data_IF_848674194720
#
_entry.id   IF_848674194720
#
_cell.length_a   1.000
_cell.length_b   1.000
_cell.length_c   1.000
_cell.angle_alpha   90.00
_cell.angle_beta   90.00
_cell.angle_gamma   90.00
#
_symmetry.space_group_name_H-M   'P 1'
#
loop_
_entity.id
_entity.type
_entity.pdbx_description
1 polymer ?
#
# COMPACT_ATOMS: atom_id res chain seq x y z
N UNK A 1 14.33 23.09 -39.59
CA UNK A 1 13.05 23.33 -38.84
C UNK A 1 12.95 21.69 -38.28
N UNK A 2 13.38 21.76 -37.12
CA UNK A 2 12.84 20.45 -36.50
C UNK A 2 11.00 19.94 -36.30
N UNK A 3 11.23 18.48 -37.08
CA UNK A 3 9.69 18.27 -36.71
C UNK A 3 8.96 18.70 -34.97
N UNK A 4 7.99 19.22 -34.96
CA UNK A 4 7.41 19.34 -33.44
C UNK A 4 7.28 18.07 -32.14
N UNK A 5 8.42 19.08 -31.54
CA UNK A 5 8.41 18.44 -30.36
C UNK A 5 7.27 18.72 -29.74
N UNK A 6 5.99 17.47 -29.53
CA UNK A 6 4.90 17.95 -29.25
C UNK A 6 5.31 18.32 -27.55
N UNK A 7 5.13 19.63 -27.00
CA UNK A 7 5.21 19.57 -25.51
C UNK A 7 4.12 18.88 -24.68
N UNK A 8 5.17 18.22 -23.59
CA UNK A 8 4.95 17.65 -22.03
C UNK A 8 4.27 18.19 -21.41
N UNK A 9 2.84 17.81 -21.41
CA UNK A 9 2.18 18.70 -20.45
C UNK A 9 1.14 17.29 -19.38
N UNK A 10 1.56 16.32 -19.23
CA UNK A 10 0.79 15.95 -18.06
C UNK A 10 1.73 14.19 -17.61
N UNK A 11 1.41 14.16 -16.68
CA UNK A 11 1.81 12.48 -15.96
C UNK A 11 0.83 11.87 -16.09
N UNK A 12 0.90 10.61 -16.30
CA UNK A 12 -0.42 9.56 -15.75
C UNK A 12 -0.10 8.43 -14.54
N UNK A 13 -0.41 8.52 -13.60
CA UNK A 13 -0.60 7.57 -12.48
C UNK A 13 -1.13 6.49 -12.96
N UNK A 14 -0.78 4.90 -12.42
CA UNK A 14 -1.56 3.85 -12.16
C UNK A 14 -1.57 3.24 -11.00
N UNK A 15 -2.98 3.64 -10.55
CA UNK A 15 -3.32 3.16 -9.28
C UNK A 15 -3.74 1.62 -9.23
N UNK A 16 -2.64 0.51 -9.10
CA UNK A 16 -3.61 -0.82 -9.00
C UNK A 16 -3.70 -1.03 -7.61
N UNK A 17 -4.92 -0.87 -7.19
CA UNK A 17 -5.32 -0.96 -5.49
C UNK A 17 -6.00 -2.72 -5.59
N UNK A 18 -6.38 -2.20 -4.16
CA UNK A 18 -6.71 -4.51 -3.82
C UNK A 18 -8.31 -4.49 -4.51
N UNK A 19 -8.87 -3.04 -4.84
CA UNK A 19 -10.41 -3.74 -5.38
C UNK A 19 -10.67 -3.45 -6.89
N UNK A 20 -9.37 -2.56 -7.07
CA UNK A 20 -9.86 -2.00 -8.58
C UNK A 20 -8.16 -1.15 -8.99
N UNK A 21 -8.35 -1.38 -10.21
CA UNK A 21 -7.47 -0.54 -10.97
C UNK A 21 -8.05 1.13 -11.07
N UNK A 22 -7.21 1.86 -11.24
CA UNK A 22 -6.83 3.40 -11.59
C UNK A 22 -6.33 3.85 -12.43
N UNK A 23 -6.56 4.41 -13.46
CA UNK A 23 -5.52 5.08 -14.54
C UNK A 23 -5.94 6.66 -13.95
N UNK A 24 -4.91 8.09 -13.87
CA UNK A 24 -5.51 8.94 -13.03
C UNK A 24 -3.96 10.20 -14.13
N UNK A 25 -4.88 11.18 -14.76
CA UNK A 25 -3.89 11.95 -15.88
C UNK A 25 -3.86 13.23 -14.73
N UNK A 26 -2.81 13.97 -14.69
CA UNK A 26 -2.04 15.28 -13.59
C UNK A 26 -1.95 16.04 -14.94
N UNK A 27 -2.15 17.05 -14.61
CA UNK A 27 -1.23 18.49 -15.22
C UNK A 27 -0.13 18.80 -14.40
N UNK A 28 0.82 20.17 -14.65
CA UNK A 28 2.37 20.44 -14.06
C UNK A 28 1.68 20.59 -12.40
N UNK A 29 0.45 21.33 -12.62
CA UNK A 29 -0.06 22.31 -11.42
C UNK A 29 -0.17 20.74 -10.35
N UNK A 30 -0.37 19.52 -10.50
CA UNK A 30 -0.83 18.66 -9.55
C UNK A 30 -2.42 18.55 -9.87
N UNK A 31 -2.90 19.56 -10.44
CA UNK A 31 -4.47 19.22 -11.24
C UNK A 31 -4.94 17.66 -11.85
N UNK A 32 -5.85 17.06 -11.26
CA UNK A 32 -7.14 16.26 -12.05
C UNK A 32 -7.25 16.41 -13.30
N UNK A 33 -6.82 15.96 -14.73
CA UNK A 33 -7.47 16.37 -15.59
C UNK A 33 -8.28 15.24 -16.27
N UNK A 34 -8.50 14.05 -15.86
CA UNK A 34 -9.00 12.80 -16.21
C UNK A 34 -9.06 11.53 -15.00
N UNK A 35 -9.89 11.07 -14.88
CA UNK A 35 -9.93 9.59 -14.27
C UNK A 35 -10.60 8.35 -14.97
N UNK A 36 -10.13 7.32 -15.01
CA UNK A 36 -10.85 5.90 -15.30
C UNK A 36 -10.23 4.51 -13.97
N UNK A 37 -11.57 4.11 -14.25
CA UNK A 37 -11.53 2.68 -12.76
C UNK A 37 -12.09 1.93 -13.17
N UNK A 38 -11.52 0.80 -13.33
CA UNK A 38 -12.16 -0.89 -13.13
C UNK A 38 -12.03 -1.85 -12.25
N UNK A 39 -13.37 -2.53 -11.58
CA UNK A 39 -12.82 -3.14 -10.69
C UNK A 39 -12.49 -4.79 -11.13
N UNK A 40 -11.53 -5.18 -10.09
CA UNK A 40 -11.36 -7.05 -10.15
C UNK A 40 -12.42 -7.72 -9.86
N UNK A 41 -12.47 -9.13 -9.99
CA UNK A 41 -12.88 -10.45 -9.24
C UNK A 41 -11.93 -9.82 -7.58
N UNK A 42 -12.90 -10.11 -6.89
CA UNK A 42 -12.30 -10.62 -5.05
C UNK A 42 -12.26 -12.51 -5.62
N UNK A 43 -11.31 -13.56 -5.56
CA UNK A 43 -11.43 -15.03 -5.10
C UNK A 43 -11.29 -15.47 -3.87
N UNK A 44 -11.84 -15.71 -3.49
CA UNK A 44 -12.38 -16.63 -2.32
C UNK A 44 -12.15 -17.74 -2.36
N UNK A 45 -11.31 -18.70 -2.47
CA UNK A 45 -11.34 -19.96 -2.38
C UNK A 45 -11.57 -21.12 -1.39
N UNK A 46 -11.55 -20.57 -0.04
CA UNK A 46 -10.88 -20.79 1.25
C UNK A 46 -11.53 -20.01 2.17
N UNK A 47 -11.84 -19.90 3.35
CA UNK A 47 -11.92 -19.24 4.36
C UNK A 47 -10.05 -18.64 5.01
N UNK A 48 -10.02 -17.73 4.89
CA UNK A 48 -9.06 -16.58 5.15
C UNK A 48 -7.95 -16.65 3.65
N UNK A 49 -8.49 -17.29 2.77
CA UNK A 49 -7.73 -16.89 1.40
C UNK A 49 -8.33 -16.29 0.42
N UNK A 50 -7.40 -15.21 0.02
CA UNK A 50 -7.54 -14.09 -0.89
C UNK A 50 -7.02 -14.33 -2.05
N UNK A 51 -7.37 -14.19 -3.43
CA UNK A 51 -6.61 -14.24 -4.62
C UNK A 51 -7.18 -13.17 -5.84
N UNK A 52 -6.62 -13.15 -6.24
CA UNK A 52 -6.72 -12.39 -7.65
C UNK A 52 -6.35 -12.78 -8.74
N UNK A 53 -6.69 -12.26 -10.27
CA UNK A 53 -6.37 -12.69 -11.33
C UNK A 53 -5.64 -11.88 -11.99
N UNK A 54 -4.53 -12.20 -12.39
CA UNK A 54 -2.71 -11.39 -12.30
C UNK A 54 -3.69 -10.91 -14.21
N UNK A 55 -3.70 -11.57 -14.70
CA UNK A 55 -4.44 -11.24 -16.34
C UNK A 55 -5.98 -10.36 -16.19
N UNK A 56 -6.49 -10.46 -15.71
CA UNK A 56 -7.74 -9.64 -15.21
C UNK A 56 -7.36 -8.63 -14.70
N UNK A 57 -6.64 -7.84 -13.86
CA UNK A 57 -5.19 -6.94 -13.36
C UNK A 57 -4.85 -6.33 -14.65
N UNK A 58 -4.29 -7.11 -15.53
CA UNK A 58 -3.37 -6.36 -16.58
C UNK A 58 -4.55 -5.87 -17.67
N UNK A 59 -5.65 -6.58 -18.05
CA UNK A 59 -6.25 -5.85 -18.85
C UNK A 59 -7.34 -4.87 -18.35
N UNK A 60 -7.55 -4.54 -16.73
CA UNK A 60 -8.21 -3.51 -16.43
C UNK A 60 -6.86 -2.43 -16.48
N UNK A 61 -5.59 -2.65 -16.10
CA UNK A 61 -4.82 -1.21 -16.21
C UNK A 61 -4.73 -0.92 -17.68
N UNK A 62 -5.00 -1.75 -18.61
CA UNK A 62 -5.01 -1.17 -20.19
C UNK A 62 -6.51 -0.85 -20.97
N UNK A 63 -7.44 -1.14 -19.79
CA UNK A 63 -8.53 -0.76 -20.32
C UNK A 63 -8.39 0.50 -19.77
N UNK A 64 -8.58 1.15 -17.94
CA UNK A 64 -7.98 2.16 -17.58
C UNK A 64 -7.13 3.70 -18.63
N UNK A 65 -5.86 2.92 -18.82
CA UNK A 65 -5.39 3.58 -19.32
C UNK A 65 -5.75 3.89 -20.70
N UNK A 66 -6.56 3.44 -21.54
CA UNK A 66 -7.44 3.74 -22.78
C UNK A 66 -8.29 4.39 -22.47
N UNK A 67 -8.87 4.34 -21.45
CA UNK A 67 -10.05 5.23 -21.26
C UNK A 67 -9.82 6.40 -20.49
N UNK A 68 -8.30 6.60 -19.37
CA UNK A 68 -8.39 8.10 -19.35
C UNK A 68 -8.13 9.05 -20.49
N UNK A 69 -7.34 8.30 -21.16
CA UNK A 69 -6.16 9.46 -22.59
C UNK A 69 -7.45 9.39 -23.46
N UNK A 70 -8.49 8.58 -23.62
CA UNK A 70 -9.79 9.18 -24.57
C UNK A 70 -10.66 10.33 -23.85
N UNK A 71 -11.05 9.95 -22.40
CA UNK A 71 -11.85 10.77 -21.72
C UNK A 71 -10.89 12.26 -21.99
N UNK A 72 -9.71 12.21 -21.49
CA UNK A 72 -9.19 13.71 -21.47
C UNK A 72 -8.79 14.36 -23.08
N UNK A 73 -8.83 13.12 -23.78
CA UNK A 73 -8.85 13.43 -25.60
C UNK A 73 -7.02 13.82 -26.09
N UNK A 74 -6.54 13.03 -25.13
CA UNK A 74 -4.73 13.88 -24.38
C UNK A 74 -4.16 12.83 -26.11
N UNK A 75 -3.39 13.27 -26.60
CA UNK A 75 -2.28 12.33 -27.21
C UNK A 75 -1.02 12.23 -26.73
N UNK A 76 -0.95 10.78 -26.48
CA UNK A 76 0.25 9.95 -25.80
C UNK A 76 1.32 10.92 -25.38
N UNK A 77 2.06 11.92 -26.74
CA UNK A 77 2.90 12.07 -27.03
C UNK A 77 2.98 13.38 -26.09
N UNK A 78 1.73 13.72 -25.49
CA UNK A 78 1.84 15.02 -24.69
C UNK A 78 2.39 14.58 -23.04
N UNK A 79 2.41 13.09 -22.74
CA UNK A 79 2.44 12.22 -21.97
C UNK A 79 3.87 12.44 -21.31
N UNK A 80 4.16 13.25 -20.35
CA UNK A 80 5.70 13.04 -20.08
C UNK A 80 6.63 11.94 -19.29
N UNK A 81 5.55 10.97 -18.29
CA UNK A 81 6.24 10.16 -17.86
C UNK A 81 4.89 9.55 -17.34
N UNK A 82 5.20 8.13 -16.89
CA UNK A 82 4.10 6.98 -16.40
C UNK A 82 4.55 6.83 -14.85
N UNK A 83 4.05 7.44 -13.60
CA UNK A 83 4.14 6.78 -11.96
C UNK A 83 3.00 5.32 -12.13
N UNK A 84 3.73 4.54 -11.00
CA UNK A 84 3.30 3.39 -10.78
C UNK A 84 2.80 2.91 -9.37
N UNK A 85 1.79 3.23 -8.67
CA UNK A 85 1.35 2.66 -7.27
C UNK A 85 0.98 1.55 -7.15
N UNK A 86 0.71 0.44 -6.50
CA UNK A 86 -0.22 -0.40 -6.12
C UNK A 86 0.00 -0.97 -4.86
N UNK A 87 -1.18 -2.10 -4.64
CA UNK A 87 -1.27 -2.44 -3.32
C UNK A 87 -0.06 -3.29 -3.05
N UNK A 88 0.61 -3.00 -2.03
CA UNK A 88 2.18 -3.86 -1.23
C UNK A 88 1.77 -5.50 -1.51
N UNK A 89 2.87 -5.80 -0.99
CA UNK A 89 3.26 -7.15 -0.21
C UNK A 89 1.95 -8.78 -1.40
N UNK A 90 0.62 -7.89 -2.08
CA UNK A 90 0.39 -8.76 -2.55
C UNK A 90 1.59 -9.86 -4.23
N UNK A 91 1.73 -10.80 -4.26
CA UNK A 91 2.57 -11.62 -4.79
C UNK A 91 2.20 -12.37 -6.16
N UNK A 92 2.72 -12.39 -7.24
CA UNK A 92 2.44 -13.18 -8.12
C UNK A 92 3.99 -13.81 -8.88
N UNK A 93 3.62 -15.13 -9.32
CA UNK A 93 4.78 -16.07 -10.20
C UNK A 93 4.53 -16.30 -11.09
N UNK A 94 5.38 -16.18 -12.75
CA UNK A 94 4.77 -16.63 -13.55
C UNK A 94 5.95 -17.20 -14.30
N UNK A 95 5.77 -17.90 -15.59
CA UNK A 95 6.35 -18.13 -16.29
C UNK A 95 7.59 -16.61 -17.13
N UNK A 96 8.79 -16.44 -17.60
CA UNK A 96 9.39 -16.02 -18.15
C UNK A 96 9.59 -16.02 -19.77
N UNK A 97 8.85 -17.09 -20.10
CA UNK A 97 9.01 -17.44 -21.53
C UNK A 97 7.43 -17.01 -22.27
N UNK A 98 6.42 -17.52 -21.85
CA UNK A 98 5.16 -17.56 -21.57
C UNK A 98 4.48 -16.66 -21.16
N UNK A 99 4.53 -15.92 -20.26
CA UNK A 99 4.05 -14.83 -19.35
C UNK A 99 2.94 -14.95 -18.97
N UNK A 100 2.64 -16.21 -18.45
CA UNK A 100 1.51 -16.71 -18.17
C UNK A 100 2.05 -16.97 -15.98
N UNK A 101 0.43 -16.85 -15.57
CA UNK A 101 0.87 -16.84 -14.14
C UNK A 101 1.14 -18.20 -13.69
N UNK A 102 1.49 -18.78 -12.87
CA UNK A 102 2.08 -20.24 -12.57
C UNK A 102 0.63 -20.10 -11.43
N UNK A 103 0.01 -19.08 -10.90
CA UNK A 103 -0.49 -19.51 -9.96
C UNK A 103 -1.30 -18.16 -9.56
N UNK A 104 -2.82 -17.78 -8.84
CA UNK A 104 -3.19 -15.96 -8.82
C UNK A 104 -2.45 -15.99 -8.09
N UNK A 105 -2.48 -14.33 -7.98
CA UNK A 105 -2.19 -13.08 -7.12
C UNK A 105 -2.74 -13.64 -5.71
N UNK A 106 -1.80 -14.23 -5.06
CA UNK A 106 -1.69 -14.43 -3.84
C UNK A 106 -1.82 -12.59 -2.76
N UNK A 107 -3.13 -12.39 -2.14
CA UNK A 107 -3.19 -11.09 -1.99
C UNK A 107 -2.39 -10.82 -0.10
N UNK A 108 -2.35 -9.61 -0.71
CA UNK A 108 -1.59 -9.26 1.61
C UNK A 108 -2.76 -9.35 2.46
N UNK A 109 -3.89 -9.58 2.95
CA UNK A 109 -4.78 -10.17 3.55
C UNK A 109 -4.82 -11.53 3.18
N UNK A 110 -4.91 -12.44 2.74
CA UNK A 110 -4.28 -13.68 2.84
C UNK A 110 -3.48 -14.55 4.09
N UNK A 111 -3.94 -15.50 4.52
CA UNK A 111 -3.33 -15.91 6.11
C UNK A 111 -3.30 -17.00 5.48
N UNK A 112 -3.23 -18.18 4.75
CA UNK A 112 -2.57 -19.61 4.06
C UNK A 112 -1.15 -19.71 4.62
N UNK A 113 -0.49 -18.64 4.26
CA UNK A 113 1.23 -19.03 4.84
C UNK A 113 1.37 -18.77 6.44
N UNK A 114 0.36 -18.98 7.44
CA UNK A 114 1.01 -18.77 8.30
C UNK A 114 1.39 -20.28 9.28
N UNK A 115 1.62 -21.25 8.51
CA UNK A 115 1.95 -22.53 9.37
C UNK A 115 3.69 -22.17 8.10
N UNK A 116 4.05 -21.96 7.18
CA UNK A 116 5.43 -21.16 6.49
C UNK A 116 5.97 -20.09 7.69
N UNK A 117 5.10 -18.97 8.29
CA UNK A 117 5.41 -18.15 9.08
C UNK A 117 6.16 -18.81 10.15
N UNK A 118 5.34 -19.61 10.86
CA UNK A 118 5.69 -20.67 11.90
C UNK A 118 6.78 -21.63 12.08
N UNK A 119 7.65 -22.08 10.90
CA UNK A 119 7.71 -22.92 10.47
C UNK A 119 9.62 -21.97 10.55
N UNK A 120 9.89 -20.99 9.56
CA UNK A 120 10.49 -19.75 9.57
C UNK A 120 10.81 -19.38 11.03
N UNK A 121 9.92 -19.20 11.97
CA UNK A 121 9.86 -18.26 13.17
C UNK A 121 10.82 -19.31 14.32
N UNK A 122 10.84 -20.55 13.81
CA UNK A 122 11.02 -21.63 14.74
C UNK A 122 10.91 -21.14 16.20
N UNK A 123 12.26 -21.69 16.90
CA UNK A 123 12.60 -21.38 18.38
C UNK A 123 12.88 -19.69 18.20
N UNK A 124 13.45 -18.64 17.36
CA UNK A 124 14.39 -17.64 17.75
C UNK A 124 12.50 -16.61 17.46
N UNK A 125 11.29 -17.19 17.07
CA UNK A 125 10.13 -16.48 17.27
C UNK A 125 10.12 -15.62 15.99
N UNK A 126 8.85 -14.88 15.77
CA UNK A 126 8.44 -13.94 14.61
C UNK A 126 9.37 -12.81 14.57
N UNK A 127 10.21 -12.37 15.45
CA UNK A 127 11.07 -11.21 15.15
C UNK A 127 12.88 -11.60 14.86
N UNK A 128 12.98 -12.96 13.93
CA UNK A 128 13.88 -13.93 13.62
C UNK A 128 14.78 -12.89 12.73
N UNK A 129 13.92 -12.44 11.43
CA UNK A 129 14.67 -11.20 10.53
C UNK A 129 14.53 -10.23 10.90
N UNK A 130 13.85 -9.81 11.62
CA UNK A 130 13.46 -7.88 12.08
C UNK A 130 14.20 -7.08 11.58
N UNK A 131 15.60 -7.41 12.50
CA UNK A 131 16.90 -6.59 12.26
C UNK A 131 17.32 -6.33 11.08
N UNK A 132 16.82 -7.10 10.26
CA UNK A 132 17.64 -7.00 9.22
C UNK A 132 16.72 -6.95 7.75
N UNK A 133 15.41 -7.27 7.75
CA UNK A 133 14.40 -6.55 7.11
C UNK A 133 13.12 -5.57 7.20
N UNK A 134 13.48 -5.18 8.75
CA UNK A 134 12.11 -4.33 9.91
C UNK A 134 11.04 -4.89 9.52
N UNK A 135 10.75 -6.36 9.69
CA UNK A 135 9.51 -6.44 9.53
C UNK A 135 9.49 -7.87 10.37
N UNK A 136 8.73 -8.16 11.25
CA UNK A 136 8.40 -9.06 11.77
C UNK A 136 7.86 -10.66 11.00
N UNK A 137 8.05 -11.65 11.32
CA UNK A 137 7.32 -12.52 10.60
C UNK A 137 6.12 -12.42 10.11
N UNK A 138 4.70 -12.53 9.38
CA UNK A 138 3.81 -12.50 9.32
C UNK A 138 2.94 -13.15 7.81
N UNK A 139 2.03 -13.34 7.84
CA UNK A 139 1.18 -14.21 6.58
C UNK A 139 1.07 -12.70 5.20
N UNK A 140 1.31 -11.48 6.20
CA UNK A 140 1.08 -9.79 5.22
C UNK A 140 2.07 -9.96 4.26
N UNK A 141 3.54 -10.27 4.29
CA UNK A 141 4.58 -10.34 3.55
C UNK A 141 4.39 -10.89 2.56
N UNK A 142 5.51 -10.50 0.88
CA UNK A 142 5.49 -11.28 0.30
C UNK A 142 6.05 -12.25 -0.30
N UNK A 143 7.12 -12.87 0.57
CA UNK A 143 8.41 -13.59 0.89
C UNK A 143 7.76 -15.05 0.65
N UNK A 144 6.75 -15.47 2.00
CA UNK A 144 5.72 -16.32 2.56
C UNK A 144 4.92 -16.64 1.38
N UNK A 145 4.12 -15.80 0.66
CA UNK A 145 3.31 -16.21 -0.34
C UNK A 145 4.17 -16.79 -1.84
N UNK A 146 5.18 -16.07 -1.74
CA UNK A 146 6.13 -17.18 -2.74
C UNK A 146 6.57 -18.39 -2.35
N UNK A 147 7.15 -18.46 -0.93
CA UNK A 147 7.68 -20.01 -0.79
C UNK A 147 6.63 -21.21 -0.94
N UNK A 148 5.42 -20.22 -0.15
CA UNK A 148 3.95 -21.23 -0.47
C UNK A 148 3.72 -21.73 -1.99
N UNK A 149 3.87 -20.69 -2.95
CA UNK A 149 3.49 -20.91 -4.40
C UNK A 149 4.56 -21.77 -5.16
N UNK A 150 5.65 -21.49 -4.21
CA UNK A 150 6.83 -23.04 -4.85
C UNK A 150 7.22 -24.52 -4.21
N UNK A 151 6.30 -24.35 -3.06
CA UNK A 151 5.96 -25.50 -2.64
C UNK A 151 4.59 -26.34 -2.83
N UNK A 152 3.10 -25.44 -3.22
CA UNK A 152 1.87 -26.45 -3.03
C UNK A 152 1.93 -25.84 -5.19
N UNK A 153 2.47 -25.55 -5.73
CA UNK A 153 1.70 -25.10 -6.89
C UNK A 153 2.97 -26.13 -8.38
N UNK A 154 2.35 -27.48 -8.78
CA UNK A 154 2.99 -28.66 -9.16
C UNK A 154 4.33 -28.04 -10.57
N UNK A 155 5.17 -28.41 -10.29
CA UNK A 155 6.46 -27.93 -11.18
C UNK A 155 6.81 -26.70 -11.09
N UNK A 156 6.26 -26.02 -9.99
CA UNK A 156 7.15 -24.72 -9.76
C UNK A 156 8.38 -24.61 -9.19
N UNK A 157 8.37 -25.52 -8.39
CA UNK A 157 9.81 -25.25 -7.38
C UNK A 157 11.01 -25.76 -8.92
N UNK A 158 10.81 -26.71 -9.45
CA UNK A 158 11.61 -27.38 -10.40
C UNK A 158 11.55 -26.04 -11.61
N UNK A 159 10.80 -25.92 -12.21
CA UNK A 159 10.89 -24.45 -12.77
C UNK A 159 11.76 -23.57 -12.35
N UNK A 160 11.37 -22.76 -11.00
CA UNK A 160 11.97 -21.84 -10.64
C UNK A 160 13.72 -22.29 -10.19
N UNK A 161 14.46 -23.06 -9.70
CA UNK A 161 15.26 -23.73 -9.86
C UNK A 161 16.42 -23.37 -11.40
N UNK A 162 15.21 -24.42 -12.55
CA UNK A 162 15.86 -24.08 -13.42
C UNK A 162 15.73 -22.89 -14.49
N UNK A 163 15.34 -21.44 -13.08
CA UNK A 163 15.41 -19.99 -13.96
C UNK A 163 14.09 -19.65 -14.99
N UNK A 164 13.44 -20.74 -14.92
CA UNK A 164 12.19 -19.57 -15.62
C UNK A 164 11.27 -19.38 -15.42
N UNK A 165 10.99 -18.78 -13.88
CA UNK A 165 10.35 -18.30 -13.50
C UNK A 165 10.33 -17.17 -12.62
N UNK A 166 9.63 -16.05 -12.82
CA UNK A 166 9.86 -14.70 -12.05
C UNK A 166 9.47 -14.45 -11.14
N UNK A 167 9.11 -13.56 -9.83
CA UNK A 167 8.45 -13.12 -8.88
C UNK A 167 8.14 -11.86 -9.26
N UNK A 168 7.00 -11.17 -8.68
CA UNK A 168 7.36 -9.82 -7.91
C UNK A 168 5.47 -9.63 -7.43
N UNK A 169 5.64 -8.22 -6.65
CA UNK A 169 4.85 -7.64 -6.54
C UNK A 169 4.13 -6.90 -7.78
N UNK A 170 2.95 -6.53 -7.44
CA UNK A 170 1.88 -5.65 -8.75
C UNK A 170 2.67 -5.00 -9.44
N UNK A 171 3.29 -3.54 -8.92
CA UNK A 171 4.52 -2.85 -9.64
C UNK A 171 5.06 -3.62 -10.54
N UNK A 172 5.78 -5.18 -10.44
CA UNK A 172 6.71 -5.33 -11.25
C UNK A 172 6.31 -6.43 -12.36
N UNK A 173 4.86 -6.93 -11.79
CA UNK A 173 3.96 -7.34 -13.05
C UNK A 173 3.52 -6.44 -13.66
N UNK A 174 3.16 -5.11 -13.21
CA UNK A 174 2.78 -4.34 -14.06
C UNK A 174 3.42 -3.27 -15.07
N UNK A 175 4.79 -3.34 -14.69
CA UNK A 175 6.03 -2.87 -15.60
C UNK A 175 6.66 -3.89 -16.92
N UNK A 176 6.73 -5.04 -15.76
CA UNK A 176 6.95 -6.04 -17.09
C UNK A 176 5.68 -6.00 -17.57
N UNK A 177 4.77 -6.04 -17.87
CA UNK A 177 3.93 -6.34 -19.20
C UNK A 177 3.40 -4.88 -19.93
N UNK A 178 3.82 -3.19 -19.22
CA UNK A 178 3.92 -2.08 -19.72
C UNK A 178 5.16 -1.89 -20.44
N UNK A 179 6.22 -2.80 -20.17
CA UNK A 179 7.70 -2.50 -21.51
C UNK A 179 7.63 -3.37 -22.24
N UNK A 180 7.16 -4.89 -22.30
CA UNK A 180 7.05 -5.88 -23.15
C UNK A 180 7.01 -7.42 -23.00
N UNK A 181 6.79 -7.42 -21.61
CA UNK A 181 6.04 -8.99 -21.57
C UNK A 181 7.22 -10.06 -21.89
N UNK A 182 7.21 -11.06 -22.63
CA UNK A 182 7.78 -12.02 -23.02
C UNK A 182 9.18 -11.39 -23.88
N UNK A 183 8.96 -10.14 -24.61
CA UNK A 183 9.40 -9.51 -25.88
C UNK A 183 10.42 -8.11 -24.96
N UNK A 184 11.02 -9.10 -24.05
CA UNK A 184 11.84 -7.82 -23.41
C UNK A 184 11.60 -7.01 -22.09
N UNK A 185 10.44 -7.23 -21.78
CA UNK A 185 9.91 -6.60 -20.15
C UNK A 185 10.79 -6.51 -19.06
N UNK A 186 10.53 -5.19 -18.66
CA UNK A 186 11.97 -5.10 -17.55
C UNK A 186 11.01 -5.74 -16.11
N UNK A 187 12.15 -6.30 -16.03
CA UNK A 187 11.49 -7.31 -14.67
C UNK A 187 12.06 -6.39 -13.10
N UNK A 188 11.64 -5.47 -12.92
CA UNK A 188 12.16 -4.62 -11.89
C UNK A 188 11.33 -4.29 -10.93
N UNK A 189 11.61 -3.91 -9.57
CA UNK A 189 10.55 -3.10 -8.26
C UNK A 189 11.46 -1.95 -7.83
N UNK A 190 10.68 -1.16 -7.27
CA UNK A 190 11.30 -0.05 -5.92
C UNK A 190 11.64 -0.44 -4.88
N UNK A 191 12.79 -0.21 -4.32
CA UNK A 191 13.10 -0.19 -2.71
C UNK A 191 11.83 -0.11 -1.71
N UNK A 192 10.73 1.00 -2.57
CA UNK A 192 9.55 0.33 -1.25
C UNK A 192 8.84 -1.03 -1.64
N UNK A 193 8.79 -1.61 -2.17
CA UNK A 193 7.77 -3.08 -2.77
C UNK A 193 8.79 -3.77 -1.95
N UNK A 194 9.89 -3.47 -2.72
CA UNK A 194 11.33 -4.76 -1.85
C UNK A 194 11.79 -4.80 -0.48
N UNK A 195 11.04 -3.58 0.35
CA UNK A 195 11.15 -3.85 1.62
C UNK A 195 9.89 -3.89 2.72
N UNK A 196 8.53 -4.47 1.26
CA UNK A 196 7.37 -5.18 1.64
C UNK A 196 7.50 -6.94 1.60
N UNK A 197 9.32 -7.31 1.17
CA UNK A 197 9.08 -8.43 0.89
C UNK A 197 9.19 -9.62 1.49
N UNK A 198 9.83 -9.24 2.89
CA UNK A 198 10.95 -9.81 4.06
C UNK A 198 12.36 -10.54 3.26
N UNK A 199 12.50 -9.82 1.87
CA UNK A 199 13.50 -10.31 1.47
C UNK A 199 14.86 -9.64 0.95
N UNK A 200 14.09 -8.34 1.14
CA UNK A 200 15.78 -7.35 1.07
C UNK A 200 16.39 -6.54 2.56
N UNK A 201 17.12 -6.93 2.67
CA UNK A 201 17.98 -6.12 3.21
C UNK A 201 17.78 -4.52 3.31
N UNK A 202 17.37 -4.10 4.98
CA UNK A 202 16.94 -3.07 5.00
C UNK A 202 17.95 -2.07 4.85
N UNK A 203 19.33 -2.00 5.36
CA UNK A 203 19.76 -1.42 5.08
C UNK A 203 21.07 -1.11 4.08
N UNK A 204 21.38 -2.25 3.26
CA UNK A 204 21.96 -2.46 2.12
C UNK A 204 21.19 -2.08 1.20
N UNK A 205 19.81 -2.18 0.94
CA UNK A 205 19.09 -2.33 -0.09
C UNK A 205 18.87 -2.92 -1.05
N UNK A 206 19.23 -4.52 -1.03
CA UNK A 206 19.51 -5.30 -1.74
C UNK A 206 18.80 -6.85 -1.27
N UNK A 207 18.83 -7.87 -2.13
CA UNK A 207 18.14 -8.92 -1.66
C UNK A 207 19.06 -9.81 -0.55
N UNK A 208 18.39 -10.51 0.50
CA UNK A 208 18.98 -11.30 1.01
C UNK A 208 19.33 -12.13 0.86
N UNK A 209 20.53 -13.21 0.70
CA UNK A 209 20.20 -14.82 -0.20
C UNK A 209 19.86 -15.66 0.66
N UNK A 210 20.69 -15.25 2.49
CA UNK A 210 20.77 -16.26 3.18
C UNK A 210 18.38 -15.99 3.53
N UNK A 211 18.26 -15.09 3.80
CA UNK A 211 16.45 -15.71 3.86
C UNK A 211 15.89 -15.70 2.69
N UNK A 212 16.18 -15.62 1.68
CA UNK A 212 15.61 -16.05 0.24
C UNK A 212 16.21 -17.81 0.72
N UNK A 213 17.25 -18.02 1.15
CA UNK A 213 17.44 -19.52 1.02
C UNK A 213 16.53 -20.30 1.81
N UNK A 214 16.33 -19.56 3.38
CA UNK A 214 15.60 -20.22 4.67
C UNK A 214 13.87 -20.46 3.94
N UNK A 215 13.39 -19.39 2.81
CA UNK A 215 12.11 -19.38 2.25
C UNK A 215 12.05 -20.67 1.29
N UNK A 216 13.54 -21.04 0.65
CA UNK A 216 13.61 -21.42 -0.53
C UNK A 216 13.00 -20.61 -1.97
N UNK A 217 13.34 -19.45 -1.65
CA UNK A 217 13.44 -18.85 -3.02
C UNK A 217 14.23 -18.75 -3.51
N UNK A 218 14.71 -19.39 -5.06
CA UNK A 218 16.07 -18.75 -5.87
C UNK A 218 16.17 -17.40 -5.72
N UNK A 219 17.11 -16.98 -5.81
CA UNK A 219 17.66 -15.32 -5.91
C UNK A 219 17.25 -14.81 -7.57
N UNK A 220 17.80 -15.95 -8.86
CA UNK A 220 17.41 -15.78 -10.09
C UNK A 220 15.60 -15.18 -10.33
N UNK A 221 14.90 -15.87 -9.44
CA UNK A 221 13.51 -15.18 -9.61
C UNK A 221 13.03 -13.54 -9.07
N UNK A 222 14.38 -12.93 -8.44
CA UNK A 222 13.61 -11.64 -8.06
C UNK A 222 14.21 -10.78 -8.98
N UNK A 223 13.01 -9.92 -8.86
CA UNK A 223 13.28 -8.06 -9.78
C UNK A 223 14.47 -7.67 -8.86
N UNK A 224 15.37 -6.56 -10.31
CA UNK A 224 16.19 -6.06 -10.37
C UNK A 224 15.34 -4.81 -8.89
N UNK A 225 16.41 -4.27 -8.30
CA UNK A 225 15.97 -3.07 -7.25
C UNK A 225 16.01 -2.15 -7.45
N UNK A 226 15.49 -0.69 -7.65
CA UNK A 226 15.94 0.22 -8.13
C UNK A 226 14.84 1.47 -7.03
N UNK A 227 15.46 2.85 -7.28
CA UNK A 227 15.28 3.76 -6.78
C UNK A 227 13.69 4.24 -7.49
N UNK A 228 12.78 4.80 -6.31
CA UNK A 228 11.09 4.95 -6.60
C UNK A 228 10.91 5.86 -7.81
N UNK A 229 11.98 6.73 -7.48
CA UNK A 229 12.17 8.15 -8.71
C UNK A 229 13.38 7.96 -9.69
N UNK A 230 13.18 7.42 -10.36
CA UNK A 230 14.11 6.93 -11.98
C UNK A 230 13.56 6.44 -13.20
N UNK A 231 14.20 6.13 -14.06
CA UNK A 231 13.66 5.32 -15.19
C UNK A 231 13.52 3.86 -15.52
N UNK A 232 12.56 3.34 -15.19
CA UNK A 232 12.36 1.94 -15.09
C UNK A 232 12.56 1.24 -16.30
N UNK A 233 12.08 1.94 -17.14
CA UNK A 233 11.86 1.63 -18.74
C UNK A 233 10.87 2.76 -19.35
N UNK A 234 10.62 1.60 -20.66
CA UNK A 234 9.70 3.09 -21.61
C UNK A 234 8.63 1.70 -22.20
N UNK A 235 7.55 2.41 -21.95
CA UNK A 235 6.02 1.93 -22.75
C UNK A 235 6.95 1.05 -24.08
N UNK A 236 5.86 -0.57 -24.21
CA UNK A 236 6.35 -1.10 -25.48
C UNK A 236 5.91 -0.35 -26.65
N UNK A 237 6.52 -0.68 -27.81
CA UNK A 237 6.05 -0.50 -29.04
C UNK A 237 4.74 -0.35 -29.75
N UNK A 238 3.89 -1.12 -28.94
CA UNK A 238 2.93 -1.80 -29.85
C UNK A 238 1.61 -1.57 -28.45
N UNK A 239 1.57 -0.94 -27.41
CA UNK A 239 0.82 -0.22 -26.57
C UNK A 239 0.37 0.84 -26.49
N UNK A 240 -0.14 1.06 -25.79
CA UNK A 240 -1.22 2.63 -25.52
C UNK A 240 -0.11 4.12 -25.19
N UNK A 241 1.15 3.37 -24.48
CA UNK A 241 2.21 4.41 -23.94
C UNK A 241 3.63 4.31 -24.42
N UNK A 242 3.37 4.00 -25.49
CA UNK A 242 4.41 3.86 -26.77
C UNK A 242 5.84 5.06 -26.45
N UNK A 243 7.20 4.16 -26.28
CA UNK A 243 8.08 5.02 -26.10
C UNK A 243 8.02 6.22 -24.51
N UNK A 244 6.74 5.99 -24.01
CA UNK A 244 6.38 6.85 -23.05
C UNK A 244 7.43 6.41 -21.60
N UNK A 245 8.53 6.74 -21.03
CA UNK A 245 9.31 7.01 -19.74
C UNK A 245 8.16 6.50 -18.80
N UNK A 246 7.88 5.05 -17.91
CA UNK A 246 7.61 4.85 -16.71
C UNK A 246 9.10 4.66 -15.93
N UNK A 247 9.47 6.08 -14.33
CA UNK A 247 9.64 6.77 -14.46
C UNK A 247 9.92 6.75 -12.86
N UNK A 248 8.45 6.20 -12.29
CA UNK A 248 8.09 6.36 -10.67
C UNK A 248 7.62 5.01 -10.36
N UNK A 249 7.79 4.51 -9.13
CA UNK A 249 7.08 3.49 -8.53
C UNK A 249 7.29 3.60 -7.03
N UNK A 250 6.10 3.49 -6.46
CA UNK A 250 5.93 3.14 -5.32
C UNK A 250 4.78 2.35 -4.45
N UNK A 251 4.93 2.11 -3.38
CA UNK A 251 3.62 1.10 -3.10
C UNK A 251 3.03 2.35 -2.14
N UNK A 252 1.31 1.99 -2.20
CA UNK A 252 0.70 2.55 -2.13
C UNK A 252 0.48 3.91 -1.56
N UNK A 253 0.72 2.90 0.13
CA UNK A 253 1.14 3.48 1.67
C UNK A 253 2.26 5.04 1.12
N UNK A 254 3.67 4.61 0.95
CA UNK A 254 4.90 5.32 0.29
C UNK A 254 4.11 6.43 -0.20
N UNK A 255 3.90 6.18 -1.73
CA UNK A 255 3.29 7.01 -2.68
C UNK A 255 2.27 8.08 -2.05
N UNK A 256 1.18 7.97 -1.11
CA UNK A 256 0.21 8.31 -0.63
C UNK A 256 1.27 9.42 0.70
N UNK A 257 2.25 9.51 1.26
CA UNK A 257 3.24 9.51 2.12
C UNK A 257 4.10 10.41 0.93
N UNK A 258 4.05 10.51 -0.07
CA UNK A 258 5.36 11.23 -0.96
C UNK A 258 4.10 12.53 -1.35
N UNK A 259 2.82 11.95 -2.08
CA UNK A 259 1.72 12.61 -2.13
C UNK A 259 1.18 13.47 -1.37
N UNK A 260 1.81 13.36 -0.23
CA UNK A 260 1.52 14.24 0.99
C UNK A 260 2.61 15.10 1.15
N UNK A 261 3.70 15.23 0.46
CA UNK A 261 4.65 15.61 0.89
C UNK A 261 5.51 15.38 2.12
N UNK A 262 5.57 14.36 2.45
CA UNK A 262 5.98 14.09 3.71
C UNK A 262 7.44 14.13 4.06
N UNK A 263 8.17 14.92 3.42
CA UNK A 263 9.34 14.99 2.84
C UNK A 263 10.19 15.51 4.30
N UNK A 264 10.01 16.16 5.25
CA UNK A 264 10.93 15.99 6.02
C UNK A 264 10.71 14.71 7.59
N UNK A 265 11.89 14.41 7.88
CA UNK A 265 11.77 13.86 9.06
C UNK A 265 10.76 14.63 10.31
N UNK A 266 10.10 13.22 10.31
CA UNK A 266 8.97 13.62 11.76
C UNK A 266 7.88 13.98 11.11
N UNK A 267 7.44 14.18 9.84
CA UNK A 267 6.40 14.69 8.99
C UNK A 267 5.45 13.09 8.93
N UNK A 268 4.81 13.17 9.22
CA UNK A 268 3.43 11.95 9.33
C UNK A 268 2.46 11.82 8.24
N UNK A 269 1.52 11.27 7.68
CA UNK A 269 0.76 10.50 7.03
C UNK A 269 -0.43 9.84 7.64
N UNK A 270 -1.52 9.32 7.61
CA UNK A 270 -2.41 8.93 7.90
C UNK A 270 -3.68 8.30 7.05
N UNK A 271 -3.33 7.64 6.33
CA UNK A 271 -4.79 6.97 5.51
C UNK A 271 -6.08 6.00 5.98
N UNK A 272 -6.89 7.10 5.87
CA UNK A 272 -8.61 6.70 6.73
C UNK A 272 -9.34 5.44 5.48
N UNK A 273 -9.32 4.41 5.73
CA UNK A 273 -9.49 3.86 4.86
C UNK A 273 -10.44 2.10 5.58
N UNK A 274 -10.62 1.52 5.07
CA UNK A 274 -11.76 0.28 5.48
C UNK A 274 -10.61 -0.08 7.33
N UNK A 275 -8.89 -0.27 6.95
CA UNK A 275 -8.89 0.35 8.18
C UNK A 275 -7.24 1.51 7.88
N UNK A 276 -6.75 1.81 8.99
CA UNK A 276 -5.42 2.82 8.74
C UNK A 276 -4.20 2.20 8.57
N UNK A 277 -3.37 3.31 8.13
CA UNK A 277 -2.29 2.93 7.75
C UNK A 277 -1.22 4.37 8.32
N UNK A 278 -0.50 4.44 9.17
CA UNK A 278 0.22 5.53 9.36
C UNK A 278 1.82 5.73 8.94
N UNK A 279 2.67 6.01 8.12
CA UNK A 279 3.66 6.23 8.16
C UNK A 279 4.13 7.64 8.52
N UNK A 280 5.96 7.42 9.62
CA UNK A 280 6.14 8.71 9.68
C UNK A 280 7.81 8.70 9.14
N UNK A 281 8.04 9.43 8.53
CA UNK A 281 9.80 9.97 7.83
C UNK A 281 10.43 9.57 9.28
N UNK A 282 11.17 8.59 8.89
CA UNK A 282 12.51 9.04 9.86
C UNK A 282 14.13 9.29 9.25
N UNK A 283 13.91 10.17 8.03
CA UNK A 283 14.64 10.27 7.74
C UNK A 283 16.20 9.57 6.87
N UNK A 284 17.17 9.31 6.73
CA UNK A 284 18.22 8.64 6.19
C UNK A 284 19.13 7.46 6.48
N UNK A 285 18.11 7.17 7.76
CA UNK A 285 18.54 6.36 9.13
C UNK A 285 17.63 5.31 9.22
N UNK A 286 17.49 4.05 9.05
CA UNK A 286 16.49 3.46 9.25
C UNK A 286 16.29 3.17 10.75
N UNK A 287 15.04 3.60 11.53
CA UNK A 287 14.71 3.26 12.93
C UNK A 287 14.09 1.68 13.11
N UNK A 288 15.19 1.29 14.17
CA UNK A 288 14.65 -0.55 14.56
C UNK A 288 13.47 0.05 15.89
N UNK A 289 12.17 -0.59 15.63
CA UNK A 289 10.72 -0.26 16.07
C UNK A 289 11.33 -1.27 17.24
N UNK A 290 11.20 -0.89 18.88
CA UNK A 290 10.85 -1.73 19.78
C UNK A 290 9.64 -1.49 20.48
N UNK A 291 8.79 -0.82 19.74
CA UNK A 291 7.13 -0.48 20.47
C UNK A 291 6.15 -1.31 18.82
N UNK A 292 6.59 -2.24 18.59
CA UNK A 292 5.49 -2.71 17.77
C UNK A 292 5.57 -2.46 16.30
N UNK A 293 5.91 -1.57 15.99
CA UNK A 293 6.10 -0.72 14.38
C UNK A 293 7.27 -1.43 13.32
N UNK A 294 6.57 -1.41 12.34
CA UNK A 294 7.57 -2.02 10.94
C UNK A 294 8.52 -0.80 10.65
N UNK A 295 9.64 -0.98 9.79
CA UNK A 295 10.85 -0.22 9.58
C UNK A 295 10.58 -0.72 8.38
N UNK A 296 10.38 0.48 7.29
CA UNK A 296 10.02 0.37 5.92
C UNK A 296 11.35 0.96 5.00
N UNK A 297 11.15 0.95 3.71
CA UNK A 297 11.92 2.34 3.27
C UNK A 297 10.85 3.22 3.02
N UNK A 298 10.40 4.48 2.74
CA UNK A 298 9.77 5.69 2.58
C UNK A 298 9.61 5.55 0.93
N UNK A 299 11.01 6.07 0.46
CA UNK A 299 11.44 6.62 -0.57
C UNK A 299 12.62 6.54 -1.11
N UNK A 300 13.12 6.48 -2.16
CA UNK A 300 14.15 6.94 -2.82
C UNK A 300 14.63 7.73 -4.00
N UNK A 301 15.07 8.70 -4.32
CA UNK A 301 15.07 9.42 -5.68
C UNK A 301 16.40 9.07 -5.92
N UNK A 302 16.66 8.94 -7.47
CA UNK A 302 17.85 8.49 -8.15
C UNK A 302 18.44 8.19 -7.45
N UNK A 303 20.01 8.48 -7.11
CA UNK A 303 20.86 7.81 -6.19
C UNK A 303 21.56 8.80 -4.79
N UNK A 304 20.34 9.35 -4.50
CA UNK A 304 20.19 10.21 -3.18
C UNK A 304 20.06 9.13 -2.54
N UNK A 305 20.23 9.09 -0.90
CA UNK A 305 20.30 8.17 0.08
C UNK A 305 18.55 8.20 -0.24
N UNK A 306 17.91 6.46 0.77
CA UNK A 306 17.08 6.30 0.64
C UNK A 306 16.28 7.00 1.77
N UNK A 307 15.21 7.45 2.08
CA UNK A 307 14.10 7.75 2.85
C UNK A 307 13.82 6.41 3.70
N UNK A 308 13.77 6.78 4.95
CA UNK A 308 12.90 5.60 5.93
C UNK A 308 11.81 5.74 6.76
N UNK A 309 10.71 4.97 7.07
CA UNK A 309 9.70 5.46 7.66
C UNK A 309 9.44 4.13 8.69
N UNK A 310 8.19 4.30 9.71
CA UNK A 310 8.01 3.58 10.79
C UNK A 310 6.40 3.63 10.02
N UNK A 311 6.27 2.42 10.41
CA UNK A 311 4.53 2.44 9.97
C UNK A 311 4.16 1.53 10.97
N UNK A 312 3.08 1.58 11.29
CA UNK A 312 1.95 1.54 11.89
C UNK A 312 0.55 1.35 11.41
N UNK A 313 -0.34 -0.14 11.23
CA UNK A 313 -1.43 -0.40 10.93
C UNK A 313 -2.55 -0.38 12.03
N UNK A 314 -3.66 0.06 11.54
CA UNK A 314 -5.03 -0.36 12.12
C UNK A 314 -5.80 -1.38 11.49
N UNK A 315 -6.28 -2.73 12.15
CA UNK A 315 -6.70 -3.12 11.27
C UNK A 315 -8.29 -3.27 10.54
N UNK A 316 -9.00 -2.31 11.55
CA UNK A 316 -10.34 -2.07 11.23
C UNK A 316 -10.83 -0.16 11.94
N UNK A 317 -10.92 0.27 11.08
CA UNK A 317 -11.45 1.71 10.97
C UNK A 317 -12.74 1.98 9.86
N UNK A 318 -12.97 2.55 8.92
CA UNK A 318 -14.11 2.12 7.98
C UNK A 318 -14.67 0.96 7.77
N UNK A 319 -14.27 -0.06 7.71
CA UNK A 319 -14.53 -1.59 8.47
C UNK A 319 -15.64 -1.45 9.40
N UNK A 320 -15.63 -0.78 10.34
CA UNK A 320 -16.29 -0.39 11.55
C UNK A 320 -17.21 0.22 11.35
N UNK A 321 -17.49 1.10 10.88
CA UNK A 321 -18.68 1.73 10.38
C UNK A 321 -19.62 0.93 9.18
N UNK A 322 -18.85 0.51 8.23
CA UNK A 322 -19.71 -0.45 7.58
C UNK A 322 -20.76 -1.76 8.42
N UNK A 323 -19.72 -2.15 9.43
CA UNK A 323 -20.44 -3.04 10.12
C UNK A 323 -21.38 -2.82 11.38
N UNK A 324 -21.54 -1.22 10.88
CA UNK A 324 -22.54 -0.69 12.47
C UNK A 324 -23.56 -0.28 11.07
N UNK A 325 -23.58 -0.61 9.65
CA UNK A 325 -24.80 -0.58 8.46
C UNK A 325 -25.53 -1.86 8.28
N UNK A 326 -24.09 -2.56 8.25
CA UNK A 326 -24.19 -3.91 7.34
C UNK A 326 -24.86 -4.83 8.58
N UNK A 327 -24.39 -4.65 9.62
CA UNK A 327 -24.64 -6.37 10.79
C UNK A 327 -25.67 -5.34 11.58
N UNK A 328 -25.67 -4.44 11.76
CA UNK A 328 -26.51 -3.48 13.23
C UNK A 328 -27.77 -2.62 12.92
N UNK A 329 -27.59 -2.50 11.62
CA UNK A 329 -28.97 -1.35 10.76
C UNK A 329 -29.07 0.08 11.76
N UNK A 330 -28.26 0.54 12.02
CA UNK A 330 -27.98 1.39 13.42
C UNK A 330 -27.71 2.95 12.02
N UNK A 331 -27.19 2.24 10.86
CA UNK A 331 -27.09 3.88 9.93
C UNK A 331 -27.51 3.10 8.48
N UNK A 332 -27.68 3.99 7.32
CA UNK A 332 -28.71 3.71 6.21
C UNK A 332 -26.94 3.48 5.23
N UNK A 333 -25.97 4.58 5.12
CA UNK A 333 -25.30 4.72 5.06
C UNK A 333 -24.10 5.29 5.67
N UNK A 334 -22.97 4.80 5.27
CA UNK A 334 -21.65 5.27 6.22
C UNK A 334 -21.66 6.63 6.16
N UNK A 335 -22.24 7.73 5.06
CA UNK A 335 -21.72 8.94 5.38
C UNK A 335 -23.14 9.95 6.77
N UNK A 336 -24.14 8.48 7.28
CA UNK A 336 -24.38 9.30 8.03
C UNK A 336 -24.17 8.94 8.87
N UNK A 337 -22.70 8.54 9.54
CA UNK A 337 -22.36 7.98 10.74
C UNK A 337 -22.09 9.58 11.78
N UNK A 338 -21.49 10.31 10.96
CA UNK A 338 -21.41 11.45 11.60
C UNK A 338 -22.67 12.40 12.17
N UNK A 339 -23.66 12.57 11.51
CA UNK A 339 -24.45 13.30 11.73
C UNK A 339 -25.15 12.32 13.19
N UNK A 340 -24.76 10.86 12.91
CA UNK A 340 -25.68 10.14 14.72
C UNK A 340 -25.13 10.74 15.45
N UNK A 341 -23.41 10.42 15.15
CA UNK A 341 -22.95 10.94 16.02
C UNK A 341 -22.95 11.95 16.93
N UNK A 342 -22.84 12.88 15.85
CA UNK A 342 -23.10 14.77 16.90
C UNK A 342 -24.24 14.89 17.56
N UNK A 343 -25.14 13.93 17.55
CA UNK A 343 -26.51 14.68 17.54
C UNK A 343 -26.55 14.37 19.32
N UNK A 344 -25.17 13.67 19.78
CA UNK A 344 -25.33 13.46 21.12
C UNK A 344 -23.54 14.48 21.75
N UNK A 345 -23.41 14.84 22.90
CA UNK A 345 -22.92 15.51 23.37
C UNK A 345 -21.19 14.19 23.24
N UNK A 346 -20.94 13.37 23.67
CA UNK A 346 -20.42 12.57 24.26
C UNK A 346 -20.91 11.08 24.00
N UNK A 347 -19.68 10.12 24.06
CA UNK A 347 -19.63 8.65 24.05
C UNK A 347 -20.79 7.86 25.09
N UNK A 348 -21.65 8.99 25.92
CA UNK A 348 -22.36 8.37 27.24
C UNK A 348 -21.61 7.38 28.36
N UNK A 349 -20.12 7.58 28.02
CA UNK A 349 -19.43 6.42 28.90
C UNK A 349 -19.37 5.22 28.00
N UNK A 350 -19.71 5.14 27.16
CA UNK A 350 -19.51 4.05 26.07
C UNK A 350 -18.18 3.40 25.12
N UNK A 351 -17.35 2.99 25.20
CA UNK A 351 -16.50 2.61 24.24
C UNK A 351 -16.51 1.19 23.67
N UNK A 352 -15.66 1.38 22.26
CA UNK A 352 -15.56 0.61 21.13
C UNK A 352 -13.90 0.34 21.16
N UNK A 353 -13.99 -1.11 21.10
CA UNK A 353 -12.79 -2.16 21.15
C UNK A 353 -12.48 -2.90 19.47
N UNK A 354 -12.19 -1.93 18.45
CA UNK A 354 -12.19 -2.40 17.35
C UNK A 354 -11.56 -3.96 16.89
N UNK A 355 -11.60 -4.78 17.69
CA UNK A 355 -10.42 -5.86 17.36
C UNK A 355 -11.07 -7.08 16.37
N UNK A 356 -12.09 -6.64 14.97
CA UNK A 356 -12.62 -7.92 14.96
C UNK A 356 -11.62 -8.95 13.91
N UNK A 357 -10.49 -8.37 13.33
CA UNK A 357 -9.49 -9.63 13.27
C UNK A 357 -8.03 -8.93 13.96
N UNK A 358 -8.27 -8.95 15.02
CA UNK A 358 -7.13 -9.20 16.02
C UNK A 358 -6.58 -7.36 16.24
N UNK A 359 -6.00 -7.21 16.88
CA UNK A 359 -5.20 -5.77 16.85
C UNK A 359 -3.93 -6.09 16.77
N UNK A 360 -3.60 -4.80 15.44
CA UNK A 360 -2.35 -4.78 14.69
C UNK A 360 -1.03 -4.09 15.91
N UNK A 361 0.01 -3.12 15.24
CA UNK A 361 0.21 -2.67 15.64
C UNK A 361 -0.37 -1.64 16.64
N UNK A 362 0.20 -1.00 17.67
CA UNK A 362 1.56 -1.88 18.62
C UNK A 362 1.39 -3.38 19.27
N UNK A 363 0.11 -3.70 19.26
CA UNK A 363 -0.18 -4.47 19.54
C UNK A 363 0.50 -6.16 19.49
N UNK A 364 0.03 -6.30 18.14
CA UNK A 364 -0.10 -7.88 17.69
C UNK A 364 -0.54 -8.71 18.06
N UNK A 365 -2.03 -8.78 18.59
CA UNK A 365 -2.85 -9.44 19.46
C UNK A 365 -3.63 -10.36 18.51
N UNK A 366 -3.51 -11.11 17.68
CA UNK A 366 -4.24 -12.28 16.73
C UNK A 366 -5.55 -12.43 17.34
N UNK A 367 -5.54 -12.90 18.41
CA UNK A 367 -6.47 -13.15 19.46
C UNK A 367 -7.49 -12.27 20.03
N UNK A 368 -7.24 -11.32 19.93
CA UNK A 368 -8.14 -10.56 20.41
C UNK A 368 -9.27 -10.02 19.78
N UNK A 369 -10.73 -9.69 19.94
CA UNK A 369 -11.97 -9.57 19.84
C UNK A 369 -12.57 -8.17 20.21
N UNK A 370 -13.48 -7.63 19.45
CA UNK A 370 -14.51 -6.83 19.67
C UNK A 370 -14.96 -6.69 20.29
N UNK A 371 -14.81 -5.55 21.38
CA UNK A 371 -15.86 -5.41 22.68
C UNK A 371 -16.74 -4.12 22.75
N UNK A 372 -17.74 -3.82 23.21
CA UNK A 372 -18.55 -2.37 23.43
C UNK A 372 -18.68 -2.28 24.73
N UNK A 373 -18.10 -1.61 25.60
CA UNK A 373 -18.08 -1.20 27.27
C UNK A 373 -18.62 -0.47 27.33
N UNK A 374 -18.96 -0.31 28.81
CA UNK A 374 -19.54 0.89 29.46
C UNK A 374 -21.45 1.00 29.33
N UNK A 375 -21.54 0.17 28.58
CA UNK A 375 -23.70 0.15 28.36
C UNK A 375 -24.27 0.60 29.73
N UNK A 376 -24.81 1.64 29.83
CA UNK A 376 -26.04 2.02 30.99
C UNK A 376 -27.11 1.93 29.90
N UNK A 377 -28.83 2.33 30.69
CA UNK A 377 -30.06 2.55 30.06
C UNK A 377 -30.02 3.75 29.04
N UNK A 378 -28.86 4.73 29.46
CA UNK A 378 -28.79 5.96 29.00
C UNK A 378 -28.13 6.08 27.58
N UNK A 379 -27.21 5.09 27.18
CA UNK A 379 -26.58 4.28 26.12
C UNK A 379 -27.60 4.34 24.94
N UNK A 380 -28.04 4.81 24.00
CA UNK A 380 -28.60 4.82 22.99
C UNK A 380 -27.68 4.41 21.49
N UNK A 381 -28.02 4.14 20.19
CA UNK A 381 -27.88 4.24 18.89
C UNK A 381 -26.48 5.26 18.43
N UNK A 382 -26.60 6.15 19.06
CA UNK A 382 -25.73 8.09 18.62
C UNK A 382 -25.09 8.04 19.47
N UNK A 383 -24.73 7.19 20.69
CA UNK A 383 -23.65 7.34 21.56
C UNK A 383 -22.75 5.71 21.56
N UNK A 384 -23.17 4.81 20.54
CA UNK A 384 -22.65 3.86 20.05
C UNK A 384 -21.79 4.45 18.86
N UNK A 385 -22.22 5.14 18.25
CA UNK A 385 -22.09 5.78 16.71
C UNK A 385 -20.72 6.69 17.02
N UNK A 386 -20.94 7.25 18.19
CA UNK A 386 -20.42 8.28 18.86
C UNK A 386 -18.87 7.10 19.39
N UNK A 387 -18.86 6.71 20.26
CA UNK A 387 -18.06 5.38 20.31
C UNK A 387 -17.21 4.93 19.85
N UNK A 388 -17.76 4.20 18.31
CA UNK A 388 -17.20 3.97 16.75
C UNK A 388 -16.47 4.74 15.79
N UNK A 389 -16.79 5.98 15.98
CA UNK A 389 -15.85 7.23 15.74
C UNK A 389 -14.63 7.69 16.39
N UNK A 390 -14.66 7.90 17.26
CA UNK A 390 -13.69 7.86 18.73
C UNK A 390 -12.68 6.62 19.04
N UNK A 391 -13.29 5.42 18.47
CA UNK A 391 -11.70 4.36 18.65
C UNK A 391 -10.79 4.22 17.88
N UNK A 392 -11.62 4.56 16.60
CA UNK A 392 -10.83 4.94 15.35
C UNK A 392 -9.59 6.08 15.90
N UNK A 393 -9.76 7.39 16.36
CA UNK A 393 -8.95 8.18 16.71
C UNK A 393 -8.00 7.79 18.22
N UNK A 394 -8.52 7.11 18.99
CA UNK A 394 -8.02 6.26 19.97
C UNK A 394 -6.72 5.59 19.64
N UNK A 395 -7.12 4.36 18.58
CA UNK A 395 -5.83 3.72 17.72
C UNK A 395 -4.84 4.40 16.99
N UNK A 396 -5.45 5.73 16.81
CA UNK A 396 -4.53 6.04 15.89
C UNK A 396 -3.24 7.34 16.52
N UNK A 397 -3.61 7.59 17.73
CA UNK A 397 -3.25 7.75 19.11
C UNK A 397 -2.10 6.90 19.15
N UNK A 398 -2.32 5.79 19.91
CA UNK A 398 -1.63 4.14 20.37
C UNK A 398 -0.48 4.69 19.27
N UNK A 399 -0.71 4.23 17.95
CA UNK A 399 0.05 4.16 17.19
C UNK A 399 1.48 5.68 16.85
N UNK A 400 0.68 6.44 17.32
CA UNK A 400 1.41 7.94 16.90
C UNK A 400 2.54 8.14 18.60
N UNK A 401 1.81 7.27 19.28
CA UNK A 401 2.72 7.64 20.90
C UNK A 401 3.82 6.32 20.78
N UNK A 402 3.40 5.27 20.05
CA UNK A 402 4.35 4.33 19.60
C UNK A 402 5.59 4.82 18.82
N UNK A 403 5.49 5.63 17.63
CA UNK A 403 5.87 6.73 16.57
C UNK A 403 7.07 7.41 17.19
N UNK A 404 6.40 8.34 17.93
CA UNK A 404 7.68 8.97 19.28
C UNK A 404 8.47 8.37 19.64
N UNK A 405 7.94 7.73 20.32
CA UNK A 405 8.98 7.15 21.31
C UNK A 405 9.96 6.53 20.47
N UNK A 406 10.29 5.70 19.45
CA UNK A 406 10.93 4.95 18.55
C UNK A 406 11.63 5.89 17.69
N UNK A 407 10.85 7.09 17.22
CA UNK A 407 11.99 7.63 16.40
C UNK A 407 12.55 9.14 17.00
N UNK A 408 11.92 9.34 18.21
CA UNK A 408 12.06 10.38 19.05
C UNK A 408 12.31 11.54 18.35
N UNK A 409 11.18 11.65 18.12
CA UNK A 409 10.16 12.87 16.88
C UNK A 409 9.07 13.11 17.60
N UNK A 410 8.83 14.39 17.98
CA UNK A 410 7.45 14.96 18.30
C UNK A 410 6.45 14.92 16.58
N UNK A 411 5.59 14.51 16.54
CA UNK A 411 4.64 15.36 15.63
C UNK A 411 4.43 16.36 15.36
N UNK A 412 4.53 17.23 14.28
CA UNK A 412 3.73 18.47 14.20
C UNK A 412 2.56 18.89 13.88
N UNK A 413 2.54 17.64 12.91
CA UNK A 413 0.88 17.93 12.67
C UNK A 413 0.47 16.81 11.83
N UNK A 414 -0.76 16.35 11.55
CA UNK A 414 -1.00 14.69 11.13
C UNK A 414 -1.61 15.10 10.11
N UNK A 415 -0.51 14.59 8.51
CA UNK A 415 -1.61 14.58 7.33
C UNK A 415 -2.32 13.51 6.88
N UNK A 416 -3.56 13.76 6.55
CA UNK A 416 -4.83 13.13 6.56
C UNK A 416 -5.55 12.20 5.06
N UNK A 417 -5.50 11.44 4.47
CA UNK A 417 -6.68 11.33 3.41
C UNK A 417 -7.39 9.51 3.55
N UNK A 418 -7.66 9.37 2.57
CA UNK A 418 -8.99 8.42 2.60
C UNK A 418 -10.27 8.78 2.69
N UNK A 419 -11.48 8.11 2.93
CA UNK A 419 -12.75 7.80 2.66
C UNK A 419 -13.44 8.73 3.87
N UNK A 420 -12.81 8.29 5.03
CA UNK A 420 -13.27 8.46 6.58
C UNK A 420 -12.54 10.15 6.70
N UNK A 421 -12.09 11.02 6.36
CA UNK A 421 -11.52 12.01 6.63
C UNK A 421 -12.81 13.07 6.08
N UNK A 422 -13.95 12.94 5.21
CA UNK A 422 -14.65 13.83 5.41
C UNK A 422 -15.26 13.90 6.31
N UNK A 423 -15.21 12.86 7.50
CA UNK A 423 -15.82 13.33 8.41
C UNK A 423 -15.15 14.32 9.49
N UNK A 424 -16.20 15.03 9.55
CA UNK A 424 -15.11 16.83 10.35
C UNK A 424 -15.22 16.38 12.35
N UNK A 425 -16.49 15.24 12.75
CA UNK A 425 -16.32 15.53 14.10
C UNK A 425 -14.96 13.94 14.20
N UNK A 426 -14.81 12.73 13.58
CA UNK A 426 -14.20 12.40 13.43
C UNK A 426 -12.45 13.09 13.54
N UNK A 427 -12.26 13.95 12.42
CA UNK A 427 -11.09 14.72 12.25
C UNK A 427 -10.86 15.51 13.44
N UNK A 428 -11.77 16.18 14.03
CA UNK A 428 -11.48 17.72 15.41
C UNK A 428 -11.01 16.43 16.52
N UNK A 429 -11.74 15.25 16.70
CA UNK A 429 -11.65 14.23 17.77
C UNK A 429 -10.20 13.97 17.58
N UNK A 430 -9.87 13.24 16.39
CA UNK A 430 -8.21 13.26 16.12
C UNK A 430 -7.45 13.89 16.54
N UNK A 431 -7.71 15.53 15.98
CA UNK A 431 -6.62 16.37 16.35
C UNK A 431 -6.56 17.06 17.85
N UNK A 432 -7.85 16.77 18.14
CA UNK A 432 -7.77 16.93 20.03
C UNK A 432 -6.97 15.64 20.81
N UNK A 433 -6.69 14.34 20.28
CA UNK A 433 -6.57 13.16 20.69
C UNK A 433 -4.66 13.20 20.18
N UNK A 434 -4.65 13.59 19.44
CA UNK A 434 -2.70 13.35 18.81
C UNK A 434 -2.23 15.00 19.65
N UNK A 435 -2.78 15.95 19.50
CA UNK A 435 -2.36 17.48 20.42
C UNK A 435 -1.47 17.93 19.56
N UNK A 436 -1.91 18.40 17.87
CA UNK A 436 -1.36 18.31 16.65
C UNK A 436 -2.49 19.03 15.50
N UNK A 437 -2.36 19.81 14.74
CA UNK A 437 -3.67 19.65 13.47
C UNK A 437 -3.59 19.00 13.19
N UNK A 438 -4.64 18.11 12.27
CA UNK A 438 -4.82 17.61 11.24
C UNK A 438 -4.98 17.99 10.22
N UNK A 439 -4.68 17.60 9.05
CA UNK A 439 -4.29 18.65 7.80
C UNK A 439 -4.44 17.53 6.88
N UNK A 440 -5.67 17.95 5.94
CA UNK A 440 -6.23 17.41 4.76
C UNK A 440 -6.08 17.88 3.45
N UNK A 441 -5.28 17.35 2.68
CA UNK A 441 -4.61 17.59 1.15
C UNK A 441 -6.02 18.29 0.84
N UNK A 442 -5.18 19.17 -0.44
CA UNK A 442 -6.15 19.94 -1.61
C UNK A 442 -6.90 18.63 -2.41
N UNK A 443 -5.83 17.98 -3.18
CA UNK A 443 -6.27 16.47 -3.93
C UNK A 443 -5.96 15.58 -3.43
N UNK A 444 -7.15 14.44 -3.35
CA UNK A 444 -7.98 13.74 -2.64
C UNK A 444 -7.41 12.35 -2.50
N UNK A 445 -6.69 12.58 -3.97
CA UNK A 445 -5.86 11.42 -4.70
C UNK A 445 -4.30 11.21 -4.41
N UNK A 446 -3.69 11.50 -3.60
CA UNK A 446 -2.90 11.41 -3.01
C UNK A 446 -1.96 10.49 -2.95
N UNK A 447 -1.71 9.25 -3.65
CA UNK A 447 -1.71 7.90 -3.37
C UNK A 447 -0.85 8.11 -5.01
N UNK A 448 -2.03 8.11 -5.79
CA UNK A 448 -1.86 8.71 -7.43
C UNK A 448 -0.88 9.40 -8.09
N UNK A 449 -1.04 10.77 -6.96
CA UNK A 449 -0.52 11.88 -7.10
C UNK A 449 1.08 11.39 -6.85
N UNK A 450 1.16 10.92 -5.76
CA UNK A 450 2.74 10.21 -5.06
C UNK A 450 3.41 9.72 -6.10
N UNK A 451 2.73 8.81 -6.96
CA UNK A 451 3.12 8.45 -8.64
C UNK A 451 3.55 9.28 -9.32
N UNK A 452 2.65 10.13 -9.41
CA UNK A 452 2.92 11.00 -10.51
C UNK A 452 3.97 11.89 -10.50
N UNK A 453 4.10 12.55 -8.83
CA UNK A 453 5.55 13.43 -8.89
C UNK A 453 6.39 12.79 -8.96
N UNK A 454 6.76 11.64 -8.08
CA UNK A 454 7.86 10.83 -8.77
C UNK A 454 8.64 10.19 -9.68
N UNK A 455 7.38 10.22 -10.71
CA UNK A 455 7.69 9.88 -12.17
C UNK A 455 7.71 11.20 -13.10
N UNK A 456 7.30 12.70 -12.43
CA UNK A 456 7.29 13.46 -13.31
C UNK A 456 9.24 13.98 -13.05
N UNK A 457 9.38 13.93 -11.63
CA UNK A 457 10.94 14.48 -11.21
C UNK A 457 11.91 13.81 -11.86
N UNK A 458 11.89 12.49 -11.72
CA UNK A 458 12.76 11.74 -12.82
C UNK A 458 13.24 11.51 -14.17
N UNK A 459 12.32 12.80 -14.78
CA UNK A 459 12.50 13.19 -15.99
C UNK A 459 12.53 14.58 -16.18
N UNK A 460 11.98 15.26 -14.87
CA UNK A 460 11.97 16.93 -15.09
C UNK A 460 11.16 17.61 -15.18
N UNK A 461 10.11 16.96 -15.26
CA UNK A 461 8.95 17.67 -15.52
C UNK A 461 8.16 18.64 -13.99
#
# INVERSE_FOLDING_TARGET
MSPNSTEKKYVLAIDQGTTSSRAILFNHDGGIVAVDQKEHEQIFPRAGWVEHDANEIWDNIRFVVGGVLAKAQVNRHEIASVGITNQRESAVVWDKNTGEPVYNVIVWQDTRTQKICDRLAGEDGPDKYKDRVGLGLATYFAGPKIAWILENVEGARERAEAGDLLMGTMDTWTLWNLTGGVNGGVHATDVTNASRTMLMNIDTLDWNPEICADMGIPVSMLPEIRPSSGVFGHGRKNGLLVDTPISGILGDQQAATFGQACFEKGQAKNTYGTGCFMLMNTGTTPVRSENGLLTTVCYQIGDEPAVYALEGSIAVAGSLVQWLRDNLGIIADSKDIEALASSVEDNGGAYFVPAFSGLFAPHWRPDARGALVGLTRYVNKAHIARAVEESTAYQTREVLEAMNADSGQALTELKVDGGMTRDELLMQFQADQVGVPVVRPKVAETTALGAAYASGIAVGF
#
